data_IF_563017675407
#
_entry.id   IF_563017675407
#
_cell.length_a   1.000
_cell.length_b   1.000
_cell.length_c   1.000
_cell.angle_alpha   90.00
_cell.angle_beta   90.00
_cell.angle_gamma   90.00
#
_symmetry.space_group_name_H-M   'P 1'
#
loop_
_entity.id
_entity.type
_entity.pdbx_description
1 polymer ?
#
# COMPACT_ATOMS: atom_id res chain seq x y z
N UNK A 1 -1.01 0.85 17.53
CA UNK A 1 0.11 1.05 16.78
C UNK A 1 -0.01 0.48 15.46
N UNK A 2 -0.40 -0.79 15.40
CA UNK A 2 -0.57 -1.64 14.25
C UNK A 2 -1.77 -0.95 13.31
N UNK A 3 -2.32 -0.33 13.70
CA UNK A 3 -3.65 -0.14 13.20
C UNK A 3 -3.10 1.69 12.55
N UNK A 4 -2.51 1.63 13.23
CA UNK A 4 -2.09 3.35 12.84
C UNK A 4 -1.00 3.28 11.79
N UNK A 5 -0.16 2.68 11.85
CA UNK A 5 0.96 1.61 10.52
C UNK A 5 -0.07 1.54 9.33
N UNK A 6 -1.02 0.38 9.44
CA UNK A 6 -1.17 0.19 8.59
C UNK A 6 -2.19 1.00 7.40
N UNK A 7 -2.60 2.38 8.44
CA UNK A 7 -3.78 3.10 7.83
C UNK A 7 -3.19 4.37 7.53
N UNK A 8 -1.33 4.78 7.78
CA UNK A 8 -0.48 5.45 6.99
C UNK A 8 0.03 5.00 5.97
N UNK A 9 -0.08 3.64 5.72
CA UNK A 9 0.44 2.70 4.79
C UNK A 9 -0.33 3.18 3.64
N UNK A 10 -1.59 2.92 3.97
CA UNK A 10 -2.99 2.53 2.88
C UNK A 10 -2.88 4.17 2.60
N UNK A 11 -2.92 5.32 2.99
CA UNK A 11 -2.99 6.57 2.76
C UNK A 11 -1.52 7.24 2.21
N UNK A 12 -0.95 6.52 1.77
CA UNK A 12 0.36 6.97 0.92
C UNK A 12 1.14 7.62 2.32
N UNK A 13 0.98 7.85 3.45
CA UNK A 13 1.88 8.71 4.42
C UNK A 13 3.12 8.16 4.42
N UNK A 14 4.57 9.26 3.66
CA UNK A 14 5.74 9.30 3.60
C UNK A 14 5.89 8.84 4.83
N UNK A 15 7.43 7.84 4.97
CA UNK A 15 7.92 7.61 6.70
C UNK A 15 8.07 7.89 7.23
N UNK A 16 8.42 9.39 7.04
CA UNK A 16 9.21 10.70 7.63
C UNK A 16 7.95 11.15 8.79
N UNK A 17 6.87 11.41 7.49
CA UNK A 17 5.27 12.18 8.67
C UNK A 17 5.03 10.63 9.70
N UNK A 18 5.13 9.65 8.79
CA UNK A 18 4.54 8.24 10.11
C UNK A 18 5.49 8.18 11.53
N UNK A 19 6.82 8.71 11.52
CA UNK A 19 7.51 8.75 12.33
C UNK A 19 7.43 9.74 13.27
N UNK A 20 7.29 10.74 12.91
CA UNK A 20 6.75 12.13 13.77
C UNK A 20 5.28 11.76 14.38
N UNK A 21 4.33 11.00 13.57
CA UNK A 21 2.98 10.76 13.94
C UNK A 21 3.80 9.53 15.25
N UNK A 22 4.62 8.99 15.39
CA UNK A 22 4.43 7.48 16.09
C UNK A 22 5.15 8.04 17.53
N UNK A 23 5.88 9.14 17.26
CA UNK A 23 6.67 9.88 18.34
C UNK A 23 5.14 10.99 18.82
N UNK A 24 4.64 11.34 18.38
CA UNK A 24 3.20 11.85 19.45
C UNK A 24 2.58 11.08 20.29
N UNK A 25 2.88 9.20 19.81
CA UNK A 25 2.31 8.37 20.50
C UNK A 25 3.16 7.68 21.62
N UNK A 26 4.15 8.34 21.53
CA UNK A 26 5.16 8.82 22.93
C UNK A 26 6.41 7.29 22.47
N UNK A 27 6.46 6.93 21.17
CA UNK A 27 6.93 5.45 20.49
C UNK A 27 8.33 6.50 19.73
N UNK A 28 9.45 6.52 20.68
CA UNK A 28 10.97 7.28 20.20
C UNK A 28 10.99 7.17 18.64
N UNK A 29 11.20 6.04 17.92
CA UNK A 29 11.35 5.74 16.52
C UNK A 29 10.62 4.28 15.93
N UNK A 30 10.47 3.93 14.54
CA UNK A 30 10.32 2.51 14.32
C UNK A 30 11.12 2.54 12.77
N UNK A 31 12.00 1.36 13.38
CA UNK A 31 12.93 1.09 12.62
C UNK A 31 12.17 0.58 10.70
N UNK A 32 12.84 0.68 9.57
CA UNK A 32 12.14 1.01 8.21
C UNK A 32 11.78 -0.85 8.31
N UNK A 33 12.40 -1.70 9.11
CA UNK A 33 11.84 -3.32 9.12
C UNK A 33 10.52 -3.69 9.88
N UNK A 34 10.46 -2.37 11.06
CA UNK A 34 9.19 -2.45 12.07
C UNK A 34 8.27 -2.17 10.61
N UNK A 35 8.28 -1.33 10.55
CA UNK A 35 6.88 -0.93 9.39
C UNK A 35 6.88 -1.65 8.46
N UNK A 36 8.03 -2.42 7.65
CA UNK A 36 7.17 -3.16 6.78
C UNK A 36 7.08 -4.26 7.42
N UNK A 37 7.29 -5.07 8.66
CA UNK A 37 6.56 -6.13 9.03
C UNK A 37 4.98 -6.32 9.90
N UNK A 38 4.78 -4.73 10.00
CA UNK A 38 3.84 -4.08 10.94
C UNK A 38 2.70 -3.99 9.48
N UNK A 39 3.19 -3.60 8.11
CA UNK A 39 2.56 -3.41 6.94
C UNK A 39 2.28 -4.91 6.56
N UNK A 40 2.72 -5.87 6.49
CA UNK A 40 2.68 -7.12 6.08
C UNK A 40 1.64 -8.05 6.38
N UNK A 41 0.73 -7.60 7.47
CA UNK A 41 -0.58 -8.35 7.82
C UNK A 41 -1.44 -7.68 6.81
N UNK A 42 -1.13 -6.72 6.13
CA UNK A 42 -2.42 -6.42 5.74
C UNK A 42 -2.18 -6.97 3.65
N UNK A 43 -1.15 -7.86 3.91
CA UNK A 43 -0.45 -8.09 1.96
C UNK A 43 -1.64 -9.23 1.71
N UNK A 44 -1.94 -9.89 2.81
CA UNK A 44 -3.20 -10.86 2.50
C UNK A 44 -4.58 -10.59 2.33
N UNK A 45 -4.68 -9.34 2.77
CA UNK A 45 -6.25 -8.55 2.74
C UNK A 45 -6.15 -7.84 1.22
N UNK A 46 -5.03 -7.59 0.79
CA UNK A 46 -4.96 -7.09 -0.27
C UNK A 46 -4.57 -7.99 -1.22
N UNK A 47 -4.25 -9.39 -1.25
CA UNK A 47 -4.46 -10.68 -2.11
C UNK A 47 -6.06 -10.85 -2.12
N UNK A 48 -6.20 -10.92 -1.35
CA UNK A 48 -7.79 -11.61 -0.60
C UNK A 48 -8.65 -10.25 -2.05
N UNK A 49 -8.34 -9.21 -1.88
CA UNK A 49 -9.47 -8.35 -2.66
C UNK A 49 -9.11 -8.26 -4.15
N UNK A 50 -8.05 -8.74 -4.79
CA UNK A 50 -7.34 -8.55 -6.29
C UNK A 50 -7.77 -9.86 -6.28
N UNK A 51 -8.22 -10.84 -5.73
CA UNK A 51 -8.34 -12.47 -6.12
C UNK A 51 -9.72 -12.76 -6.04
N UNK A 52 -10.63 -11.59 -5.35
CA UNK A 52 -11.89 -11.97 -5.22
C UNK A 52 -12.71 -12.03 -6.77
N UNK A 53 -13.43 -13.06 -6.92
CA UNK A 53 -14.66 -13.60 -7.87
C UNK A 53 -15.64 -12.20 -8.36
N UNK A 54 -15.55 -11.57 -9.13
CA UNK A 54 -16.52 -10.44 -9.59
C UNK A 54 -17.60 -10.75 -10.39
N UNK A 55 -18.02 -12.24 -10.36
CA UNK A 55 -18.95 -12.82 -10.69
C UNK A 55 -20.70 -12.43 -10.16
N UNK A 56 -20.74 -12.82 -9.26
CA UNK A 56 -21.28 -12.18 -7.78
C UNK A 56 -21.83 -10.95 -7.60
N UNK A 57 -21.20 -10.07 -8.09
CA UNK A 57 -21.35 -8.19 -8.24
C UNK A 57 -22.28 -7.85 -9.53
N UNK A 58 -22.84 -9.41 -10.38
CA UNK A 58 -23.37 -9.00 -11.47
C UNK A 58 -22.63 -8.58 -12.73
N UNK A 59 -23.16 -8.56 -14.31
CA UNK A 59 -23.07 -8.27 -15.66
C UNK A 59 -22.18 -6.79 -15.36
N UNK A 60 -21.02 -7.00 -15.90
CA UNK A 60 -20.83 -5.02 -16.00
C UNK A 60 -20.88 -5.65 -17.73
N UNK A 61 -21.45 -4.43 -17.83
CA UNK A 61 -21.57 -4.16 -19.33
C UNK A 61 -21.14 -2.96 -19.72
N UNK A 62 -20.35 -2.43 -18.83
CA UNK A 62 -19.35 -1.35 -19.10
C UNK A 62 -17.85 -1.63 -18.12
N UNK A 63 -16.86 -1.84 -18.84
CA UNK A 63 -15.90 -1.71 -17.96
C UNK A 63 -14.59 -0.22 -18.89
N UNK A 64 -14.15 0.20 -17.50
CA UNK A 64 -13.11 1.25 -18.03
C UNK A 64 -11.92 1.00 -17.25
N UNK A 65 -10.83 1.33 -18.28
CA UNK A 65 -9.34 0.64 -17.80
C UNK A 65 -8.66 2.20 -17.88
N UNK A 66 -7.87 2.33 -16.57
CA UNK A 66 -7.21 3.56 -16.25
C UNK A 66 -5.84 3.16 -16.26
N UNK A 67 -4.34 3.97 -16.54
CA UNK A 67 -3.18 3.66 -16.25
C UNK A 67 -2.44 4.55 -15.70
N UNK A 68 -1.60 4.81 -14.50
CA UNK A 68 -0.64 5.40 -14.24
C UNK A 68 0.66 5.10 -14.24
N UNK A 69 1.12 6.30 -14.75
CA UNK A 69 2.34 5.89 -14.62
C UNK A 69 3.67 6.80 -13.45
N UNK A 70 4.36 5.26 -13.10
CA UNK A 70 5.39 5.78 -12.05
C UNK A 70 6.58 5.28 -11.74
N UNK A 71 7.25 6.16 -10.73
CA UNK A 71 8.77 5.63 -10.87
C UNK A 71 9.22 4.76 -9.94
N UNK A 72 9.65 3.46 -10.16
CA UNK A 72 9.28 2.12 -9.46
C UNK A 72 11.13 1.36 -10.06
N UNK A 73 11.99 0.97 -8.97
CA UNK A 73 12.92 0.42 -8.81
C UNK A 73 13.21 -0.86 -9.39
N UNK A 74 13.57 -1.32 -10.59
CA UNK A 74 13.64 -2.74 -10.87
C UNK A 74 14.90 -3.17 -11.83
N UNK A 75 15.45 -3.68 -11.17
CA UNK A 75 16.46 -4.59 -11.42
C UNK A 75 17.97 -3.78 -10.92
N UNK A 76 17.93 -3.61 -10.21
CA UNK A 76 18.70 -1.95 -9.71
C UNK A 76 18.68 -0.86 -10.43
N UNK A 77 17.89 -0.58 -11.41
CA UNK A 77 17.65 0.61 -11.85
C UNK A 77 16.25 1.67 -11.71
N UNK A 78 16.27 3.15 -11.63
CA UNK A 78 14.50 3.54 -11.89
C UNK A 78 14.19 3.54 -13.24
N UNK A 79 12.87 3.14 -13.36
CA UNK A 79 12.21 3.15 -14.59
C UNK A 79 10.71 3.38 -14.56
N UNK A 80 10.46 4.11 -15.23
CA UNK A 80 9.08 4.69 -15.54
C UNK A 80 7.91 3.32 -15.73
N UNK A 81 7.16 2.55 -15.08
CA UNK A 81 6.34 1.47 -15.25
C UNK A 81 4.83 2.15 -15.24
N UNK A 82 4.33 1.54 -16.14
CA UNK A 82 3.01 1.51 -16.08
C UNK A 82 2.02 0.60 -15.40
N UNK A 83 1.48 1.11 -14.23
CA UNK A 83 -0.01 0.49 -13.59
C UNK A 83 -1.19 0.63 -13.77
N UNK A 84 -1.88 -0.73 -14.51
CA UNK A 84 -3.55 -0.76 -14.77
C UNK A 84 -4.13 -0.82 -13.20
N UNK A 85 -5.16 0.19 -13.68
CA UNK A 85 -6.21 0.64 -12.53
C UNK A 85 -7.35 0.50 -12.78
#
# INVERSE_FOLDING_TARGET
LVSVVATCYLLGVSTRRMDKLVQSLGITSLSKSQVSRMAADLDAQVAAFRTRPLGESGPFTFVAADALSMKVREHGRVVNAVVLV
#
